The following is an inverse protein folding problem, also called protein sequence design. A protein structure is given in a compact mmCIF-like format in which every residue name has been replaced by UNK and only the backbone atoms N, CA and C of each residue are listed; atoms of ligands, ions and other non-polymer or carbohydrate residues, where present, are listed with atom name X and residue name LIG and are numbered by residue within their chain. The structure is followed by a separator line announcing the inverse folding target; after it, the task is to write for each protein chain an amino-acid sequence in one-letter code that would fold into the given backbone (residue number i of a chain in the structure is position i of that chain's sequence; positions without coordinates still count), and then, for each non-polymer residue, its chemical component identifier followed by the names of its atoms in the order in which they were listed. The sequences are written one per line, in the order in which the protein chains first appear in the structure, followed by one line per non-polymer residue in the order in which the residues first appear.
data_IF_405165563274
#
_entry.id   IF_405165563274
#
_cell.length_a   1.000
_cell.length_b   1.000
_cell.length_c   1.000
_cell.angle_alpha   90.00
_cell.angle_beta   90.00
_cell.angle_gamma   90.00
#
_symmetry.space_group_name_H-M   'P 1'
#
loop_
_entity.id
_entity.type
_entity.pdbx_description
1 polymer ?
#
# COMPACT_ATOMS: atom_id res chain seq x y z
N UNK A 1 3.03 -9.00 23.40
CA UNK A 1 2.66 -8.06 22.20
C UNK A 1 1.56 -7.04 22.39
N UNK A 2 2.45 -5.76 22.15
CA UNK A 2 1.52 -4.69 22.11
C UNK A 2 0.88 -3.82 21.16
N UNK A 3 -0.56 -3.80 21.45
CA UNK A 3 -1.33 -3.20 20.56
C UNK A 3 -0.50 -2.33 19.59
N UNK A 4 0.45 -1.65 19.46
CA UNK A 4 1.14 -0.92 18.64
C UNK A 4 2.13 -1.36 17.43
N UNK A 5 2.42 -3.04 18.06
CA UNK A 5 2.94 -3.69 16.57
C UNK A 5 2.33 -4.52 16.42
N UNK A 6 1.02 -4.75 15.91
CA UNK A 6 -0.01 -4.83 15.20
C UNK A 6 -0.91 -4.06 14.43
N UNK A 7 -1.60 -4.91 13.20
CA UNK A 7 -2.37 -4.35 12.53
C UNK A 7 -3.74 -5.40 12.97
N UNK A 8 -4.83 -4.54 12.22
CA UNK A 8 -6.19 -6.08 11.90
C UNK A 8 -6.05 -6.38 10.79
N UNK A 9 -6.64 -7.79 10.98
CA UNK A 9 -6.84 -8.81 10.04
C UNK A 9 -7.33 -8.44 8.63
N UNK A 10 -8.54 -7.31 8.85
CA UNK A 10 -9.16 -6.95 8.09
C UNK A 10 -8.06 -6.45 6.67
N UNK A 11 -7.19 -5.79 6.91
CA UNK A 11 -6.11 -5.34 6.21
C UNK A 11 -5.55 -6.43 5.15
N UNK A 12 -5.63 -7.49 6.17
CA UNK A 12 -4.94 -9.15 5.53
C UNK A 12 -6.01 -9.42 4.66
N UNK A 13 -7.01 -9.28 4.60
CA UNK A 13 -8.50 -9.61 4.18
C UNK A 13 -8.35 -9.02 2.29
N UNK A 14 -8.21 -7.78 2.72
CA UNK A 14 -7.92 -6.70 1.61
C UNK A 14 -7.23 -6.86 0.35
N UNK A 15 -5.78 -6.83 1.36
CA UNK A 15 -5.07 -7.34 0.34
C UNK A 15 -4.86 -8.47 -0.30
N UNK A 16 -5.54 -9.37 0.09
CA UNK A 16 -5.78 -10.67 -0.54
C UNK A 16 -6.70 -10.64 -1.52
N UNK A 17 -7.76 -9.77 -1.54
CA UNK A 17 -8.89 -9.90 -2.36
C UNK A 17 -8.93 -9.56 -3.85
N UNK A 18 -7.88 -9.46 -4.57
CA UNK A 18 -7.71 -9.17 -6.01
C UNK A 18 -6.25 -9.62 -6.16
N UNK A 19 -5.63 -9.68 -5.22
CA UNK A 19 -4.00 -10.23 -5.58
C UNK A 19 -3.85 -11.79 -5.39
N UNK A 20 -4.70 -12.05 -4.37
CA UNK A 20 -4.58 -13.66 -4.24
C UNK A 20 -6.12 -14.33 -3.50
N UNK A 21 -7.45 -14.37 -4.70
CA UNK A 21 -8.05 -14.82 -3.64
C UNK A 21 -8.26 -16.09 -2.93
N UNK A 22 -9.60 -15.82 -1.90
CA UNK A 22 -9.64 -16.98 -1.06
C UNK A 22 -9.30 -18.60 -1.50
N UNK A 23 -8.54 -19.42 -1.29
CA UNK A 23 -8.12 -20.55 -1.39
C UNK A 23 -7.59 -21.05 -1.31
N UNK A 24 -6.59 -22.42 -1.48
CA UNK A 24 -5.77 -22.99 -0.78
C UNK A 24 -4.02 -22.30 -1.17
N UNK A 25 -4.10 -21.38 -1.87
CA UNK A 25 -3.02 -20.69 -2.30
C UNK A 25 -3.11 -19.37 -1.50
N UNK A 26 -4.07 -18.93 -1.20
CA UNK A 26 -3.84 -17.73 -0.01
C UNK A 26 -3.73 -18.46 1.58
N UNK A 27 -4.20 -19.33 1.58
CA UNK A 27 -3.94 -20.23 3.21
C UNK A 27 -2.41 -20.28 2.98
N UNK A 28 -1.88 -21.17 2.01
CA UNK A 28 -0.80 -21.62 1.94
C UNK A 28 0.32 -20.21 2.52
N UNK A 29 0.25 -19.03 1.72
CA UNK A 29 0.56 -17.58 1.85
C UNK A 29 0.71 -17.06 3.35
N UNK A 30 -0.66 -17.00 3.37
CA UNK A 30 -0.83 -16.40 4.83
C UNK A 30 0.04 -17.63 5.74
N UNK A 31 0.11 -19.11 6.01
CA UNK A 31 1.00 -19.67 7.20
C UNK A 31 1.88 -19.54 6.40
N UNK A 32 2.58 -19.25 5.84
CA UNK A 32 4.30 -18.57 4.99
C UNK A 32 4.73 -17.77 5.83
N UNK A 33 3.92 -16.72 6.08
CA UNK A 33 4.34 -15.50 7.09
C UNK A 33 3.51 -15.81 8.60
N UNK A 34 2.78 -16.78 9.02
CA UNK A 34 2.51 -16.89 10.22
C UNK A 34 1.19 -16.18 10.38
N UNK A 35 0.46 -16.34 9.91
CA UNK A 35 -0.85 -15.98 9.63
C UNK A 35 -1.34 -17.02 9.93
N UNK A 36 -2.41 -16.94 11.06
CA UNK A 36 -3.79 -18.17 10.49
C UNK A 36 -4.63 -18.19 9.77
N UNK A 37 -4.87 -18.93 8.59
CA UNK A 37 -6.12 -18.72 7.58
C UNK A 37 -7.29 -18.58 8.45
N UNK A 38 -7.73 -19.64 9.57
CA UNK A 38 -8.87 -19.98 10.01
C UNK A 38 -9.43 -18.57 11.04
N UNK A 39 -8.10 -17.43 11.12
CA UNK A 39 -8.64 -16.23 11.66
C UNK A 39 -9.32 -15.54 11.22
N UNK A 40 -9.36 -15.74 9.45
CA UNK A 40 -9.48 -14.81 8.73
C UNK A 40 -11.56 -14.43 8.71
N UNK A 41 -12.30 -15.29 9.55
CA UNK A 41 -13.71 -15.03 10.23
C UNK A 41 -13.63 -14.33 11.39
N UNK A 42 -12.57 -14.22 11.85
CA UNK A 42 -12.47 -13.37 13.46
C UNK A 42 -12.90 -11.51 12.86
N UNK A 43 -13.98 -10.78 13.29
CA UNK A 43 -13.57 -9.14 12.85
C UNK A 43 -12.63 -8.55 13.71
N UNK A 44 -12.23 -8.81 14.92
CA UNK A 44 -11.50 -7.93 15.71
C UNK A 44 -9.89 -8.96 16.00
N UNK A 45 -9.73 -10.04 14.74
CA UNK A 45 -8.44 -10.96 14.78
C UNK A 45 -7.39 -9.57 14.26
N UNK A 46 -5.97 -9.75 14.92
CA UNK A 46 -4.94 -8.90 15.06
C UNK A 46 -3.63 -9.88 14.89
N UNK A 47 -3.01 -9.67 13.91
CA UNK A 47 -1.62 -10.05 13.66
C UNK A 47 -0.46 -9.21 13.35
N UNK A 48 0.78 -9.30 13.95
CA UNK A 48 2.13 -8.79 13.55
C UNK A 48 1.91 -7.62 12.33
N UNK A 49 2.62 -6.57 12.48
CA UNK A 49 2.81 -5.80 11.53
C UNK A 49 4.29 -6.48 10.81
N UNK A 50 4.90 -7.19 11.01
CA UNK A 50 5.84 -7.94 10.48
C UNK A 50 5.38 -8.56 9.88
N UNK A 51 4.42 -9.44 10.07
CA UNK A 51 3.49 -10.77 9.19
C UNK A 51 2.95 -10.24 8.27
N UNK A 52 2.20 -8.95 8.38
CA UNK A 52 1.80 -8.41 7.12
C UNK A 52 2.74 -7.79 6.07
N UNK A 53 4.04 -6.91 6.54
CA UNK A 53 4.75 -6.67 5.99
C UNK A 53 5.47 -7.43 4.86
N UNK A 54 5.73 -8.82 5.53
CA UNK A 54 6.10 -10.14 4.55
C UNK A 54 5.08 -10.57 3.64
N UNK A 55 4.03 -10.73 3.96
CA UNK A 55 2.55 -10.97 3.27
C UNK A 55 2.84 -10.22 1.81
N UNK A 56 2.78 -8.52 1.77
CA UNK A 56 2.66 -7.77 1.06
C UNK A 56 3.72 -7.79 0.18
N UNK A 57 4.94 -8.16 0.60
CA UNK A 57 6.39 -8.64 -0.29
C UNK A 57 5.51 -9.83 -1.01
N UNK A 58 5.46 -11.12 -0.60
CA UNK A 58 5.36 -12.14 -1.11
C UNK A 58 4.31 -11.90 -2.42
N UNK A 59 3.16 -10.71 -2.08
CA UNK A 59 1.70 -10.49 -2.76
C UNK A 59 2.31 -9.69 -3.81
N UNK A 60 3.31 -8.80 -3.96
CA UNK A 60 4.04 -7.87 -4.83
C UNK A 60 4.86 -8.91 -5.66
N UNK A 61 5.72 -9.69 -4.91
CA UNK A 61 6.22 -10.79 -5.85
C UNK A 61 5.41 -11.27 -7.01
N UNK A 62 4.21 -11.94 -6.16
CA UNK A 62 3.34 -13.20 -7.38
C UNK A 62 2.56 -12.63 -8.22
N UNK A 63 2.02 -11.34 -7.93
CA UNK A 63 1.65 -10.48 -8.99
C UNK A 63 2.21 -9.23 -9.58
N UNK A 64 3.48 -8.75 -9.48
CA UNK A 64 4.43 -7.81 -10.30
C UNK A 64 3.24 -6.69 -9.66
N UNK A 65 3.02 -6.68 -8.97
CA UNK A 65 2.35 -5.38 -8.47
C UNK A 65 2.19 -5.13 -6.52
N UNK A 66 2.94 -3.85 -6.41
CA UNK A 66 3.02 -3.47 -4.74
C UNK A 66 1.74 -2.66 -4.78
N UNK A 67 0.76 -2.68 -5.27
CA UNK A 67 -0.50 -1.82 -5.24
C UNK A 67 -1.56 -3.03 -5.05
N UNK A 68 -1.04 -4.07 -4.76
CA UNK A 68 -2.62 -5.19 -4.53
C UNK A 68 -3.36 -5.26 -5.61
N UNK A 69 -2.91 -5.09 -7.02
CA UNK A 69 -3.70 -5.28 -8.09
C UNK A 69 -4.99 -4.11 -8.57
N UNK A 70 -5.03 -3.14 -7.60
CA UNK A 70 -5.94 -2.02 -7.22
C UNK A 70 -6.50 -1.14 -8.28
N UNK A 71 -4.84 -1.15 -9.16
CA UNK A 71 -5.06 0.02 -10.09
C UNK A 71 -4.91 -0.72 -11.74
N UNK A 72 -5.36 -0.39 -12.83
CA UNK A 72 -5.87 -1.05 -14.17
C UNK A 72 -3.80 -1.55 -14.65
N UNK A 73 -3.12 -0.14 -14.36
CA UNK A 73 -1.44 -0.31 -14.67
C UNK A 73 -0.91 -1.09 -13.52
N UNK A 74 -1.03 -1.04 -11.84
CA UNK A 74 -0.40 -1.38 -11.28
C UNK A 74 0.76 -0.49 -10.73
N UNK A 75 1.23 -0.93 -9.37
CA UNK A 75 2.76 -0.31 -8.94
C UNK A 75 3.64 -1.33 -9.35
N UNK A 76 4.28 -1.38 -10.52
CA UNK A 76 5.55 -3.01 -10.54
C UNK A 76 6.92 -2.96 -9.46
N UNK A 77 6.63 -4.37 -9.16
CA UNK A 77 8.06 -4.50 -8.23
C UNK A 77 9.24 -3.44 -8.26
N UNK A 78 9.32 -3.36 -7.07
CA UNK A 78 10.67 -2.40 -6.96
C UNK A 78 10.25 -0.79 -7.05
N UNK A 79 9.11 -0.75 -7.52
CA UNK A 79 8.69 0.91 -7.50
C UNK A 79 9.11 1.57 -6.08
N UNK A 80 8.14 1.11 -4.91
CA UNK A 80 8.76 1.33 -3.65
C UNK A 80 10.18 1.39 -3.23
N UNK A 81 11.19 0.49 -3.49
CA UNK A 81 12.70 0.60 -3.37
C UNK A 81 13.09 2.14 -3.82
N UNK A 82 12.52 2.04 -5.27
CA UNK A 82 12.95 3.00 -6.19
C UNK A 82 12.47 4.70 -5.93
N UNK A 83 11.56 4.57 -5.27
CA UNK A 83 10.77 6.02 -4.73
C UNK A 83 11.46 6.27 -2.96
N UNK A 84 11.66 5.10 -2.26
CA UNK A 84 12.59 5.50 -1.05
C UNK A 84 13.97 5.64 -1.83
N UNK A 85 14.82 5.19 -2.51
CA UNK A 85 15.68 5.68 -2.39
C UNK A 85 15.89 7.14 -3.29
N UNK A 86 15.19 7.40 -4.22
CA UNK A 86 14.92 8.78 -5.18
C UNK A 86 14.40 10.15 -3.87
N UNK A 87 13.45 9.65 -3.09
CA UNK A 87 12.95 10.06 -1.70
C UNK A 87 14.24 11.01 -1.09
N UNK A 88 15.45 9.79 -0.69
CA UNK A 88 16.41 10.17 0.45
C UNK A 88 17.30 10.91 -0.21
N UNK A 89 17.78 11.16 -1.50
CA UNK A 89 18.53 11.58 -2.12
C UNK A 89 17.84 13.37 -2.46
N UNK A 90 16.45 13.64 -1.91
CA UNK A 90 16.27 15.06 -2.02
C UNK A 90 16.57 16.07 -0.74
N UNK A 91 16.99 16.94 -1.20
CA UNK A 91 17.40 18.22 -0.28
C UNK A 91 16.12 17.97 0.65
N UNK A 92 15.38 18.08 0.91
CA UNK A 92 14.08 18.73 1.30
C UNK A 92 13.19 17.57 0.97
N UNK A 93 12.14 17.01 2.98
CA UNK A 93 11.10 16.12 2.62
C UNK A 93 9.87 17.15 1.70
N UNK A 94 9.75 17.79 1.40
CA UNK A 94 8.65 18.58 0.37
C UNK A 94 9.47 18.12 -0.99
N UNK A 95 10.38 17.55 -1.27
CA UNK A 95 10.62 17.48 -2.89
C UNK A 95 10.79 16.23 -2.92
N UNK A 96 11.04 15.50 -1.49
CA UNK A 96 10.98 13.94 -1.53
C UNK A 96 9.87 13.49 -1.98
N UNK A 97 9.18 14.83 -1.17
CA UNK A 97 7.02 14.37 -1.29
C UNK A 97 6.71 14.72 -3.03
N UNK A 98 7.36 15.71 -3.52
CA UNK A 98 6.59 15.89 -4.89
C UNK A 98 7.29 15.26 -5.73
N UNK A 99 8.55 14.58 -5.39
CA UNK A 99 9.09 13.17 -6.84
C UNK A 99 7.94 12.10 -6.47
N UNK A 100 7.56 11.84 -5.51
CA UNK A 100 6.96 10.68 -4.96
C UNK A 100 5.52 10.77 -5.28
N UNK A 101 4.69 11.63 -5.21
CA UNK A 101 3.69 12.11 -6.37
C UNK A 101 3.61 12.04 -7.15
N UNK A 102 4.40 12.64 -7.88
CA UNK A 102 4.76 12.80 -9.26
C UNK A 102 4.74 11.53 -9.84
N UNK A 103 5.57 10.70 -9.49
CA UNK A 103 5.35 9.13 -9.45
C UNK A 103 4.84 8.31 -9.61
N UNK A 104 3.39 8.73 -8.22
CA UNK A 104 2.69 8.00 -8.39
C UNK A 104 1.59 7.91 -9.30
N UNK A 105 1.06 9.36 -9.50
CA UNK A 105 0.58 10.10 -10.84
C UNK A 105 0.83 9.32 -11.91
N UNK A 106 2.10 9.38 -12.64
CA UNK A 106 2.30 8.59 -13.74
C UNK A 106 2.22 7.10 -13.75
N UNK A 107 2.78 6.46 -12.51
CA UNK A 107 2.29 4.75 -12.83
C UNK A 107 1.16 4.44 -12.19
N UNK A 108 -0.21 5.21 -11.35
CA UNK A 108 -1.39 5.14 -11.19
C UNK A 108 -2.25 5.64 -12.45
N UNK A 109 -3.52 5.09 -12.88
CA UNK A 109 -4.05 5.35 -13.49
C UNK A 109 -5.67 6.21 -12.93
N UNK A 110 -5.89 5.41 -11.72
CA UNK A 110 -6.83 6.10 -11.42
C UNK A 110 -6.70 7.26 -9.94
N UNK A 111 -5.46 7.27 -9.49
CA UNK A 111 -5.40 8.37 -8.80
C UNK A 111 -4.22 9.36 -9.67
N UNK A 112 -4.38 10.81 -9.41
CA UNK A 112 -3.73 11.70 -9.56
C UNK A 112 -2.99 12.66 -8.68
N UNK A 113 -2.10 12.28 -7.63
CA UNK A 113 -1.74 12.61 -6.46
C UNK A 113 -1.20 14.09 -6.67
N UNK A 114 -1.23 15.30 -6.26
CA UNK A 114 -0.67 16.37 -6.36
C UNK A 114 -0.42 16.93 -5.11
N UNK A 115 0.73 17.54 -5.08
CA UNK A 115 1.27 18.92 -3.68
C UNK A 115 0.82 19.90 -4.13
N UNK A 116 -0.49 20.49 -3.81
CA UNK A 116 -0.60 21.94 -3.33
C UNK A 116 0.10 22.67 -2.36
N UNK A 117 0.60 23.47 -2.38
CA UNK A 117 1.75 24.65 -1.41
C UNK A 117 0.97 25.68 -1.44
N UNK A 118 0.56 26.28 0.03
CA UNK A 118 -0.39 27.27 -0.03
C UNK A 118 0.09 28.16 1.67
N UNK A 119 0.86 28.87 1.53
CA UNK A 119 2.02 30.04 2.39
C UNK A 119 2.39 28.69 3.31
N UNK A 120 1.76 28.61 4.62
CA UNK A 120 2.51 27.79 5.58
C UNK A 120 1.73 26.28 5.74
N UNK A 121 1.03 25.97 4.42
CA UNK A 121 0.70 24.92 4.47
C UNK A 121 0.78 24.38 3.20
N UNK A 122 0.89 22.94 3.68
CA UNK A 122 0.97 21.51 2.31
C UNK A 122 0.07 20.73 2.38
N UNK A 123 -0.55 20.48 1.14
CA UNK A 123 -1.83 19.53 0.85
C UNK A 123 -1.56 18.59 -0.06
N UNK A 124 -1.87 17.54 0.03
CA UNK A 124 -1.52 15.88 -1.09
C UNK A 124 -2.96 16.10 -1.20
N UNK A 125 -3.48 16.72 -2.36
CA UNK A 125 -4.83 16.39 -3.65
C UNK A 125 -4.73 14.96 -4.06
N UNK A 126 -5.92 14.10 -4.25
CA UNK A 126 -5.89 12.83 -5.17
C UNK A 126 -7.15 13.91 -5.54
N UNK A 127 -6.60 13.79 -7.55
CA UNK A 127 -7.32 13.88 -8.35
C UNK A 127 -7.98 12.51 -8.60
N UNK A 128 -9.13 11.99 -8.89
CA UNK A 128 -9.81 10.77 -9.56
C UNK A 128 -10.38 11.21 -10.56
N UNK A 129 -9.20 11.22 -11.76
CA UNK A 129 -9.73 11.18 -13.44
C UNK A 129 -10.94 10.65 -14.12
N UNK A 130 -11.00 9.17 -13.01
CA UNK A 130 -12.44 8.13 -13.34
C UNK A 130 -13.28 8.43 -12.18
N UNK A 131 -14.47 8.58 -12.15
CA UNK A 131 -15.65 8.14 -11.13
C UNK A 131 -15.77 6.87 -10.38
N UNK A 132 -15.11 6.09 -10.67
CA UNK A 132 -15.42 4.72 -9.86
C UNK A 132 -15.30 4.42 -8.67
N UNK A 133 -16.44 4.25 -8.11
CA UNK A 133 -16.08 3.89 -6.59
C UNK A 133 -15.22 3.07 -5.74
N UNK A 134 -14.23 3.58 -5.57
CA UNK A 134 -12.91 2.91 -4.97
C UNK A 134 -13.13 2.37 -3.38
N UNK A 135 -12.32 1.00 -2.85
CA UNK A 135 -12.55 0.62 -1.72
C UNK A 135 -11.27 1.70 -0.66
N UNK A 136 -11.88 1.86 0.46
CA UNK A 136 -11.25 2.43 0.93
C UNK A 136 -9.86 2.01 0.96
N UNK A 137 -9.16 0.56 1.21
CA UNK A 137 -8.22 0.28 0.98
C UNK A 137 -7.18 0.37 0.32
N UNK A 138 -7.73 1.03 -0.78
CA UNK A 138 -6.80 1.58 -2.02
C UNK A 138 -6.15 2.85 -1.40
N UNK A 139 -6.87 3.85 -0.69
CA UNK A 139 -6.42 4.40 -0.07
C UNK A 139 -5.58 4.84 0.79
N UNK A 140 -6.12 4.06 1.91
CA UNK A 140 -5.31 3.08 2.95
C UNK A 140 -3.72 2.92 2.79
N UNK A 141 -3.43 1.84 1.38
CA UNK A 141 -2.35 1.60 0.00
C UNK A 141 -1.54 3.01 0.08
N UNK A 142 -2.44 3.86 -0.69
CA UNK A 142 -1.87 4.74 -1.32
C UNK A 142 -0.96 5.69 0.23
N UNK A 143 -1.79 5.80 1.01
CA UNK A 143 -1.08 6.78 2.19
C UNK A 143 0.03 5.75 3.04
N UNK A 144 0.09 4.60 3.45
CA UNK A 144 1.13 4.02 3.31
C UNK A 144 2.30 4.29 2.76
N UNK A 145 2.14 3.89 1.43
CA UNK A 145 3.45 4.33 0.50
C UNK A 145 3.64 5.77 0.75
N UNK A 146 3.10 6.83 0.72
CA UNK A 146 3.31 8.40 1.04
C UNK A 146 4.12 8.15 2.36
N UNK A 147 3.42 7.84 3.61
CA UNK A 147 3.99 7.82 4.72
C UNK A 147 5.55 7.21 4.82
N UNK A 148 5.44 5.69 4.56
CA UNK A 148 6.94 5.38 4.44
C UNK A 148 7.96 5.82 3.36
N UNK A 149 7.82 7.37 2.57
CA UNK A 149 9.00 7.69 2.16
C UNK A 149 9.12 9.01 3.28
N UNK A 150 8.21 9.46 3.69
CA UNK A 150 8.40 10.54 4.69
C UNK A 150 8.75 10.15 6.01
N UNK A 151 8.80 8.86 6.69
CA UNK A 151 9.29 8.51 7.73
C UNK A 151 10.23 7.34 7.63
#
# INVERSE_FOLDING_TARGET
MTEKDTISLQLVREALLQSCPAGPASHALLQRVGIDPAQLGCADARVPASAYAQLWRLLARRTHDEFFCMDPRGLRSGSLAFICRTGMAQPTVGAALELTLAFLSRSLEHLQPVLVRQQSLAEIVIGEPQQVPRRPFTYFTFWMIVHGVIC
#
